data_IF_360661981243
#
_entry.id   IF_360661981243
#
_cell.length_a   1.000
_cell.length_b   1.000
_cell.length_c   1.000
_cell.angle_alpha   90.00
_cell.angle_beta   90.00
_cell.angle_gamma   90.00
#
_symmetry.space_group_name_H-M   'P 1'
#
loop_
_entity.id
_entity.type
_entity.pdbx_description
1 polymer ?
#
# COMPACT_ATOMS: atom_id res chain seq x y z
N UNK A 1 -5.56 -33.81 -38.46
CA UNK A 1 -5.46 -31.88 -38.85
C UNK A 1 -6.53 -31.72 -37.78
N UNK A 2 -7.62 -32.41 -37.06
CA UNK A 2 -8.67 -31.54 -36.55
C UNK A 2 -8.13 -32.15 -35.15
N UNK A 3 -8.04 -33.64 -34.71
CA UNK A 3 -7.42 -34.28 -33.52
C UNK A 3 -6.33 -33.63 -33.28
N UNK A 4 -5.17 -32.69 -33.78
CA UNK A 4 -3.82 -32.35 -32.80
C UNK A 4 -4.08 -30.46 -32.89
N UNK A 5 -5.17 -30.23 -33.40
CA UNK A 5 -5.91 -28.75 -33.32
C UNK A 5 -6.43 -29.20 -31.82
N UNK A 6 -7.44 -29.63 -32.01
CA UNK A 6 -8.24 -29.73 -30.66
C UNK A 6 -6.99 -30.34 -29.56
N UNK A 7 -5.87 -31.17 -29.45
CA UNK A 7 -5.45 -31.43 -28.85
C UNK A 7 -4.56 -29.80 -27.97
N UNK A 8 -3.90 -29.37 -28.86
CA UNK A 8 -3.37 -28.16 -28.46
C UNK A 8 -4.06 -26.70 -28.28
N UNK A 9 -5.01 -27.16 -28.20
CA UNK A 9 -5.80 -25.88 -27.50
C UNK A 9 -6.49 -26.63 -26.35
N UNK A 10 -6.84 -27.69 -26.13
CA UNK A 10 -7.19 -28.07 -24.94
C UNK A 10 -5.93 -28.40 -23.46
N UNK A 11 -4.60 -28.37 -24.29
CA UNK A 11 -3.33 -28.43 -23.46
C UNK A 11 -2.90 -26.58 -23.26
N UNK A 12 -3.43 -26.01 -23.92
CA UNK A 12 -3.51 -24.09 -23.78
C UNK A 12 -4.68 -23.52 -22.59
N UNK A 13 -5.61 -24.39 -22.66
CA UNK A 13 -6.45 -24.46 -21.87
C UNK A 13 -6.18 -24.60 -20.38
N UNK A 14 -5.63 -25.82 -19.96
CA UNK A 14 -4.91 -26.29 -18.99
C UNK A 14 -3.91 -25.88 -18.63
N UNK A 15 -2.73 -25.23 -19.28
CA UNK A 15 -1.51 -24.62 -19.32
C UNK A 15 -1.99 -23.08 -19.03
N UNK A 16 -3.18 -22.57 -19.74
CA UNK A 16 -4.14 -21.10 -18.65
C UNK A 16 -4.23 -21.47 -17.27
N UNK A 17 -4.57 -22.35 -16.82
CA UNK A 17 -5.22 -22.54 -15.62
C UNK A 17 -4.12 -22.94 -14.81
N UNK A 18 -3.51 -24.02 -15.15
CA UNK A 18 -2.11 -23.96 -14.38
C UNK A 18 -1.23 -22.76 -13.87
N UNK A 19 -0.82 -21.86 -14.84
CA UNK A 19 -0.35 -21.02 -14.48
C UNK A 19 -1.08 -19.75 -13.31
N UNK A 20 -2.28 -19.83 -13.65
CA UNK A 20 -3.30 -18.93 -12.74
C UNK A 20 -3.65 -19.77 -11.05
N UNK A 21 -3.90 -21.28 -11.54
CA UNK A 21 -3.69 -21.55 -10.09
C UNK A 21 -3.27 -21.16 -8.81
N UNK A 22 -4.32 -20.77 -8.11
CA UNK A 22 -3.60 -20.09 -6.91
C UNK A 22 -2.54 -21.54 -5.41
N UNK A 23 -1.63 -21.13 -5.28
CA UNK A 23 -0.62 -21.63 -4.85
C UNK A 23 -1.12 -22.40 -3.58
N UNK A 24 -1.89 -23.20 -3.35
CA UNK A 24 -2.67 -23.14 -1.83
C UNK A 24 -1.31 -23.64 -1.18
N UNK A 25 0.12 -24.10 -1.78
CA UNK A 25 1.00 -24.15 -0.86
C UNK A 25 1.45 -23.44 0.71
N UNK A 26 0.82 -21.73 0.56
CA UNK A 26 0.90 -20.93 1.11
C UNK A 26 0.03 -20.67 2.68
N UNK A 27 -0.79 -21.31 2.26
CA UNK A 27 -2.29 -21.53 3.55
C UNK A 27 -1.95 -20.94 4.63
N UNK A 28 -0.86 -21.06 5.37
CA UNK A 28 -0.62 -20.56 7.03
C UNK A 28 0.18 -19.48 6.24
N UNK A 29 0.46 -18.80 5.42
CA UNK A 29 0.84 -17.62 5.33
C UNK A 29 0.15 -16.59 4.83
N UNK A 30 -1.50 -16.99 4.49
CA UNK A 30 -2.17 -16.39 4.33
C UNK A 30 -3.24 -16.17 5.54
N UNK A 31 -3.04 -17.10 6.53
CA UNK A 31 -4.13 -17.17 7.62
C UNK A 31 -4.47 -15.82 8.32
N UNK A 32 -3.37 -15.47 8.81
CA UNK A 32 -3.36 -14.12 9.66
C UNK A 32 -4.60 -12.81 8.47
N UNK A 33 -4.54 -13.27 7.29
CA UNK A 33 -5.41 -12.20 6.57
C UNK A 33 -6.95 -12.79 6.02
N UNK A 34 -6.89 -14.13 6.27
CA UNK A 34 -8.64 -14.76 6.30
C UNK A 34 -9.53 -14.54 7.37
N UNK A 35 -10.56 -13.32 6.98
CA UNK A 35 -11.87 -13.07 7.67
C UNK A 35 -11.22 -12.16 8.72
N UNK A 36 -10.31 -11.48 8.24
CA UNK A 36 -9.67 -9.60 8.20
C UNK A 36 -10.56 -8.70 7.52
N UNK A 37 -11.85 -7.85 8.34
CA UNK A 37 -11.48 -6.67 7.28
C UNK A 37 -10.65 -5.36 7.05
N UNK A 38 -10.48 -5.33 5.75
CA UNK A 38 -9.02 -4.15 6.10
C UNK A 38 -10.14 -2.89 5.68
N UNK A 39 -8.98 -1.60 6.69
CA UNK A 39 -9.93 -0.57 6.43
C UNK A 39 -8.42 -0.02 5.37
N UNK A 40 -9.30 0.67 4.01
CA UNK A 40 -8.76 1.30 3.08
C UNK A 40 -8.36 2.55 3.06
N UNK A 41 -6.69 2.94 3.15
CA UNK A 41 -5.97 3.85 3.48
C UNK A 41 -6.52 4.28 5.12
N UNK A 42 -6.66 3.38 5.93
CA UNK A 42 -7.18 3.88 7.54
C UNK A 42 -8.24 3.37 7.48
N UNK A 43 -8.55 3.56 9.31
CA UNK A 43 -10.26 4.22 8.86
C UNK A 43 -10.66 5.49 9.26
N UNK A 44 -10.74 6.21 7.88
CA UNK A 44 -10.64 7.61 7.99
C UNK A 44 -11.95 8.43 8.17
N UNK A 45 -11.73 9.72 8.18
CA UNK A 45 -12.82 10.38 8.50
C UNK A 45 -12.72 11.86 8.29
N UNK A 46 -12.68 12.45 6.95
CA UNK A 46 -12.12 13.61 7.10
C UNK A 46 -12.93 14.75 7.56
N UNK A 47 -14.02 14.68 7.88
CA UNK A 47 -15.53 15.40 8.76
C UNK A 47 -14.77 15.52 10.03
N UNK A 48 -14.22 14.46 10.54
CA UNK A 48 -13.76 14.49 12.13
C UNK A 48 -12.27 15.18 11.96
N UNK A 49 -11.26 15.11 10.87
CA UNK A 49 -10.33 15.72 10.52
C UNK A 49 -9.32 14.74 11.21
N UNK A 50 -9.94 13.38 10.25
CA UNK A 50 -9.11 12.33 9.97
C UNK A 50 -8.57 11.78 8.82
N UNK A 51 -7.76 12.29 8.48
CA UNK A 51 -7.65 12.23 6.73
C UNK A 51 -7.06 10.64 6.66
N UNK A 52 -7.34 10.19 5.37
CA UNK A 52 -6.77 8.93 5.14
C UNK A 52 -5.11 8.98 5.26
N UNK A 53 -4.73 7.79 5.05
CA UNK A 53 -3.24 7.46 5.01
C UNK A 53 -2.63 8.27 6.21
N UNK A 54 -2.85 8.63 7.30
CA UNK A 54 -2.57 8.94 8.56
C UNK A 54 -2.59 8.13 9.69
N UNK A 55 -1.54 9.16 11.07
CA UNK A 55 -1.22 7.84 12.11
C UNK A 55 -2.55 8.22 12.60
N UNK A 56 -3.53 8.96 12.83
CA UNK A 56 -4.80 8.60 13.41
C UNK A 56 -5.94 8.06 13.05
N UNK A 57 -6.03 8.04 11.51
CA UNK A 57 -6.90 6.59 10.66
C UNK A 57 -6.00 4.99 10.99
N UNK A 58 -4.98 5.13 11.14
CA UNK A 58 -4.35 4.10 11.11
C UNK A 58 -4.53 3.58 12.87
N UNK A 59 -4.51 4.37 14.28
CA UNK A 59 -5.04 4.18 15.23
C UNK A 59 -6.42 3.65 15.54
N UNK A 60 -7.32 4.65 14.58
CA UNK A 60 -8.72 4.25 14.50
C UNK A 60 -8.78 2.55 14.02
N UNK A 61 -8.20 2.22 13.08
CA UNK A 61 -8.79 1.19 12.54
C UNK A 61 -8.06 -0.15 13.13
N UNK A 62 -6.78 -0.35 13.87
CA UNK A 62 -6.77 -1.20 15.05
C UNK A 62 -7.56 -1.31 15.99
N UNK A 63 -7.50 -0.03 16.74
CA UNK A 63 -8.85 -0.06 17.54
C UNK A 63 -10.00 -0.78 17.88
N UNK A 64 -10.56 -0.73 16.33
CA UNK A 64 -11.37 -1.35 15.56
C UNK A 64 -11.21 -2.92 15.26
N UNK A 65 -10.25 -3.71 15.28
CA UNK A 65 -9.90 -4.89 14.79
C UNK A 65 -9.32 -4.91 13.49
N UNK A 66 -9.66 -3.91 12.39
CA UNK A 66 -9.13 -4.05 11.31
C UNK A 66 -7.67 -4.24 11.09
N UNK A 67 -7.45 -5.22 10.28
CA UNK A 67 -5.73 -5.00 9.21
C UNK A 67 -6.29 -3.34 8.33
N UNK A 68 -5.08 -3.34 7.93
CA UNK A 68 -5.00 -2.04 7.11
C UNK A 68 -4.26 -2.11 5.91
N UNK A 69 -4.46 -0.76 5.03
CA UNK A 69 -4.17 -1.21 3.73
C UNK A 69 -3.47 0.47 3.69
N UNK A 70 -2.44 0.26 3.25
CA UNK A 70 -1.71 1.80 3.27
C UNK A 70 -0.70 1.82 1.81
N UNK A 71 -0.94 3.14 1.43
CA UNK A 71 0.13 3.57 0.13
C UNK A 71 1.49 3.43 0.71
N UNK A 72 2.55 3.66 -0.31
CA UNK A 72 3.77 3.77 -0.48
C UNK A 72 4.57 4.44 -1.67
N UNK A 73 4.95 5.88 -1.25
CA UNK A 73 5.71 6.35 -2.47
C UNK A 73 7.33 6.91 -1.98
N UNK A 74 8.15 6.49 -2.70
CA UNK A 74 9.51 6.70 -3.01
C UNK A 74 9.75 8.97 -3.26
N UNK A 75 10.40 9.01 -2.13
CA UNK A 75 10.79 10.97 -2.25
C UNK A 75 11.97 10.99 -3.15
N UNK A 76 12.52 12.31 -3.23
CA UNK A 76 13.08 12.36 -3.87
C UNK A 76 14.53 12.52 -3.27
N UNK A 77 14.51 12.29 -2.14
CA UNK A 77 15.88 11.64 -1.04
C UNK A 77 15.77 10.42 -0.68
N UNK A 78 14.80 9.66 -1.33
CA UNK A 78 15.32 8.34 -0.97
C UNK A 78 14.20 7.49 0.09
N UNK A 79 13.02 8.37 0.68
CA UNK A 79 12.97 7.97 1.81
C UNK A 79 11.46 7.45 1.71
N UNK A 80 10.64 6.89 2.29
CA UNK A 80 9.37 5.92 2.39
C UNK A 80 7.98 6.94 2.79
N UNK A 81 7.22 7.35 1.97
CA UNK A 81 6.34 8.09 2.32
C UNK A 81 5.18 7.33 2.32
N UNK A 82 3.90 7.64 3.16
CA UNK A 82 2.54 7.27 3.15
C UNK A 82 1.50 7.98 2.83
N UNK A 83 1.47 8.22 1.81
CA UNK A 83 0.19 9.14 0.68
C UNK A 83 -0.20 8.01 -0.30
N UNK A 84 -1.15 8.29 -0.80
CA UNK A 84 -2.06 7.43 -2.24
C UNK A 84 -1.39 7.99 -3.44
N UNK A 85 -1.64 8.93 -3.40
CA UNK A 85 -1.58 9.66 -5.37
C UNK A 85 -0.37 10.60 -5.06
N UNK A 86 0.50 10.12 -6.28
CA UNK A 86 1.30 10.84 -6.72
C UNK A 86 1.81 12.47 -7.38
N UNK A 87 0.49 12.90 -6.80
CA UNK A 87 0.56 14.51 -6.84
C UNK A 87 0.35 15.07 -5.38
N UNK A 88 0.07 16.31 -4.74
CA UNK A 88 -0.21 17.11 -3.96
C UNK A 88 -1.55 18.00 -3.63
N UNK A 89 -2.12 17.72 -4.93
CA UNK A 89 -3.01 18.70 -4.62
C UNK A 89 -4.35 18.34 -4.03
N UNK A 90 -4.92 17.09 -4.70
CA UNK A 90 -5.93 16.62 -3.49
C UNK A 90 -5.87 16.81 -1.74
N UNK A 91 -4.47 15.92 -1.29
CA UNK A 91 -4.50 15.70 0.15
C UNK A 91 -3.80 16.90 0.95
N UNK A 92 -3.01 17.82 0.03
CA UNK A 92 -2.13 18.91 0.65
C UNK A 92 -2.61 20.56 0.14
N UNK A 93 -3.42 20.26 -1.07
CA UNK A 93 -3.93 21.43 -1.58
C UNK A 93 -2.91 22.37 -1.94
N UNK A 94 -1.63 21.93 -2.67
CA UNK A 94 -1.01 22.79 -2.91
C UNK A 94 -0.24 21.56 -4.55
N UNK A 95 0.72 22.58 -5.71
CA UNK A 95 1.15 21.56 -6.38
C UNK A 95 2.27 21.11 -6.32
N UNK A 96 2.32 19.85 -6.97
CA UNK A 96 3.75 19.21 -7.28
C UNK A 96 3.93 17.73 -7.09
N UNK A 97 4.91 17.34 -6.81
CA UNK A 97 4.37 15.38 -7.17
C UNK A 97 5.20 15.25 -5.52
N UNK A 98 4.70 14.09 -5.06
CA UNK A 98 6.05 13.26 -3.97
C UNK A 98 7.23 12.89 -4.45
N UNK A 99 7.58 12.71 -5.76
CA UNK A 99 9.15 12.22 -6.21
C UNK A 99 9.98 13.55 -6.40
N UNK A 100 9.21 14.27 -6.66
CA UNK A 100 10.20 15.73 -6.85
C UNK A 100 9.95 16.50 -5.05
N UNK A 101 9.47 16.02 -4.14
CA UNK A 101 9.91 16.69 -3.00
C UNK A 101 11.02 15.93 -1.87
N UNK A 102 11.88 16.23 -0.76
CA UNK A 102 11.97 15.66 0.11
C UNK A 102 11.07 15.53 0.93
N UNK A 103 11.39 14.42 2.06
CA UNK A 103 10.78 14.02 3.21
C UNK A 103 10.36 15.24 4.30
N UNK A 104 11.47 16.26 3.90
CA UNK A 104 11.41 17.23 4.93
C UNK A 104 10.52 18.24 4.47
N UNK A 105 10.62 18.57 2.97
CA UNK A 105 9.72 18.99 2.30
C UNK A 105 8.23 18.69 2.46
N UNK A 106 7.63 17.62 2.55
CA UNK A 106 6.43 16.38 2.43
C UNK A 106 5.81 17.10 4.26
N UNK A 107 6.51 16.34 4.93
CA UNK A 107 6.51 16.70 6.71
C UNK A 107 5.97 18.24 6.57
N UNK A 108 6.47 19.17 6.39
CA UNK A 108 6.20 20.39 6.21
C UNK A 108 4.05 20.39 5.74
N UNK A 109 3.91 20.11 5.18
CA UNK A 109 2.59 20.03 4.56
C UNK A 109 1.54 19.13 5.63
N UNK A 110 0.44 19.78 4.79
CA UNK A 110 -1.03 19.09 6.20
C UNK A 110 -2.12 18.35 4.98
N UNK A 111 -2.10 17.16 5.79
CA UNK A 111 -3.66 16.42 4.51
C UNK A 111 -4.77 16.98 5.09
N UNK A 112 -5.68 17.28 3.99
CA UNK A 112 -6.59 17.54 4.00
C UNK A 112 -7.45 18.69 5.16
N UNK A 113 -6.53 19.74 4.93
CA UNK A 113 -6.84 20.68 6.01
C UNK A 113 -6.40 20.57 7.34
N UNK A 114 -6.14 19.21 7.74
CA UNK A 114 -6.36 18.82 9.24
C UNK A 114 -4.59 19.20 10.35
N UNK A 115 -4.32 18.73 11.38
CA UNK A 115 -3.15 18.99 11.79
C UNK A 115 -2.28 17.84 11.34
N UNK A 116 -2.77 16.94 10.73
CA UNK A 116 -1.82 15.86 10.14
C UNK A 116 -1.23 16.47 9.03
N UNK A 117 0.22 15.32 9.15
CA UNK A 117 1.04 15.58 7.87
C UNK A 117 1.76 14.16 7.49
N UNK A 118 2.26 14.30 6.10
CA UNK A 118 2.62 13.17 5.30
C UNK A 118 3.49 12.23 6.27
N UNK A 119 2.95 11.09 6.63
CA UNK A 119 3.98 10.68 7.80
C UNK A 119 4.90 9.59 6.84
N UNK A 120 6.19 9.36 7.47
CA UNK A 120 7.15 8.21 6.78
C UNK A 120 6.47 7.16 7.67
N UNK A 121 7.10 5.43 6.51
CA UNK A 121 6.70 4.42 6.58
C UNK A 121 7.08 4.36 7.92
N UNK A 122 8.44 4.35 8.16
CA UNK A 122 9.07 4.05 9.77
C UNK A 122 8.05 4.53 10.56
N UNK A 123 7.66 5.37 10.72
CA UNK A 123 6.70 6.03 11.62
C UNK A 123 5.67 5.32 12.01
N UNK A 124 5.20 4.78 10.74
CA UNK A 124 3.72 4.01 10.85
C UNK A 124 3.80 2.58 11.12
N UNK A 125 4.89 1.84 10.93
CA UNK A 125 5.27 0.79 11.37
C UNK A 125 4.73 0.23 13.08
N UNK A 126 5.46 0.40 13.48
CA UNK A 126 5.45 0.44 15.13
C UNK A 126 3.99 0.44 15.31
N UNK A 127 3.24 1.17 14.88
CA UNK A 127 1.65 1.31 15.18
C UNK A 127 1.20 -0.20 15.49
N UNK A 128 1.57 -1.17 14.40
CA UNK A 128 1.12 -2.26 13.67
C UNK A 128 1.79 -3.45 14.41
N UNK A 129 2.85 -3.24 15.31
CA UNK A 129 4.09 -4.14 15.39
C UNK A 129 2.69 -5.35 16.07
N UNK A 130 2.65 -6.49 15.74
CA UNK A 130 1.90 -7.68 16.03
C UNK A 130 0.26 -7.44 16.43
N UNK A 131 -0.33 -6.14 16.56
CA UNK A 131 -1.46 -5.94 16.56
C UNK A 131 -2.24 -5.92 15.28
N UNK A 132 -2.17 -5.80 14.01
CA UNK A 132 -3.06 -5.67 13.26
C UNK A 132 -2.45 -6.35 11.65
N UNK A 133 -2.85 -7.10 10.73
CA UNK A 133 -2.30 -7.39 9.41
C UNK A 133 -2.26 -6.27 8.36
N UNK A 134 -0.93 -6.33 7.79
CA UNK A 134 -0.80 -4.68 7.17
C UNK A 134 -0.23 -4.85 5.53
N UNK A 135 -1.23 -5.01 4.35
CA UNK A 135 -1.08 -4.46 3.23
C UNK A 135 0.21 -3.23 2.78
N UNK A 136 0.78 -3.78 1.69
CA UNK A 136 1.48 -2.29 1.61
C UNK A 136 1.36 -2.27 -0.17
N UNK A 137 0.57 -1.21 -0.13
CA UNK A 137 0.65 -0.73 -1.89
C UNK A 137 1.85 -0.36 -2.10
N UNK A 138 2.35 -0.24 -3.34
CA UNK A 138 3.52 0.28 -3.54
C UNK A 138 3.48 0.92 -5.16
N UNK A 139 3.43 2.53 -4.87
CA UNK A 139 2.75 3.12 -6.02
C UNK A 139 4.28 3.94 -6.30
N UNK A 140 4.29 3.18 -7.91
CA UNK A 140 5.12 3.79 -8.53
C UNK A 140 5.24 4.23 -9.88
N UNK A 141 5.99 5.02 -9.97
CA UNK A 141 5.69 5.58 -11.61
C UNK A 141 6.74 4.79 -12.69
N UNK A 142 7.00 4.52 -13.50
CA UNK A 142 7.33 3.58 -14.69
C UNK A 142 8.76 3.57 -14.39
N UNK A 143 9.68 4.51 -13.41
CA UNK A 143 10.82 4.74 -12.97
C UNK A 143 11.29 4.75 -11.77
N UNK A 144 12.16 3.39 -10.98
CA UNK A 144 12.13 3.46 -9.41
C UNK A 144 10.99 2.10 -9.00
N UNK A 145 10.26 1.44 -9.76
CA UNK A 145 9.95 0.27 -8.74
C UNK A 145 10.77 -0.89 -8.08
N UNK A 146 12.02 -0.69 -8.88
CA UNK A 146 12.80 -1.71 -8.17
C UNK A 146 13.31 -1.38 -6.56
N UNK A 147 13.45 -0.16 -6.70
CA UNK A 147 14.33 0.96 -5.62
C UNK A 147 13.17 0.65 -4.50
N UNK A 148 11.54 1.30 -4.96
CA UNK A 148 10.69 1.51 -4.01
C UNK A 148 10.58 -0.33 -3.66
N UNK A 149 10.39 -1.20 -3.93
CA UNK A 149 10.29 -2.37 -3.77
C UNK A 149 11.19 -3.10 -2.57
N UNK A 150 12.28 -2.60 -2.84
CA UNK A 150 13.57 -3.58 -1.97
C UNK A 150 13.69 -2.22 -0.39
N UNK A 151 13.88 -0.78 -0.47
CA UNK A 151 14.04 0.13 0.39
C UNK A 151 12.43 -0.67 1.22
N UNK A 152 11.18 -0.47 0.47
CA UNK A 152 10.31 -1.01 1.69
C UNK A 152 10.53 -2.02 2.53
N UNK A 153 10.49 -3.27 1.62
CA UNK A 153 11.26 -4.83 2.10
C UNK A 153 12.40 -4.71 2.94
N UNK A 154 12.95 -4.04 3.03
CA UNK A 154 14.59 -3.43 4.16
C UNK A 154 13.71 -3.06 5.15
N UNK A 155 12.52 -1.65 5.05
CA UNK A 155 12.34 -1.62 6.34
C UNK A 155 10.63 -2.11 6.84
N UNK A 156 10.85 -3.12 5.96
CA UNK A 156 9.71 -4.32 6.99
C UNK A 156 10.42 -4.80 7.79
N UNK A 157 11.38 -5.49 7.96
CA UNK A 157 12.07 -6.83 8.04
C UNK A 157 12.94 -5.83 9.60
#
# INVERSE_FOLDING_TARGET
MRLLITGIIVFLILFYFYLIWPRLSRKRQIRPFLHTMFAHRGYHCIEKGIPENSIPSFRAAISHGYGIELDVHLTRDGRLVVIHDGDLERMCGVPGRVAEKTAEELAALRLAGSEEHIPLLEEVLPLFAGRAPLVVELKTDRHGAAALARDTVDCLD
#
